data_IF_201565662952
#
_entry.id   IF_201565662952
#
_cell.length_a   1.000
_cell.length_b   1.000
_cell.length_c   1.000
_cell.angle_alpha   90.00
_cell.angle_beta   90.00
_cell.angle_gamma   90.00
#
_symmetry.space_group_name_H-M   'P 1'
#
loop_
_entity.id
_entity.type
_entity.pdbx_description
1 polymer ?
#
# COMPACT_ATOMS: atom_id res chain seq x y z
N UNK A 1 2.41 -7.48 17.04
CA UNK A 1 1.59 -6.29 17.35
C UNK A 1 2.30 -5.09 16.40
N UNK A 2 3.23 -4.83 15.64
CA UNK A 2 3.70 -4.35 14.77
C UNK A 2 2.77 -4.31 13.43
N UNK A 3 2.40 -5.87 12.55
CA UNK A 3 1.76 -5.91 11.68
C UNK A 3 0.06 -5.01 11.83
N UNK A 4 -0.42 -4.77 13.53
CA UNK A 4 -1.32 -4.15 14.10
C UNK A 4 -1.27 -2.60 13.50
N UNK A 5 -0.32 -1.97 14.01
CA UNK A 5 0.29 -1.16 14.16
C UNK A 5 0.69 -0.47 12.30
N UNK A 6 1.33 -1.03 11.94
CA UNK A 6 1.12 -0.81 10.54
C UNK A 6 0.35 -0.61 9.63
N UNK A 7 -0.64 -1.39 9.45
CA UNK A 7 -2.19 -2.07 8.98
C UNK A 7 -2.77 -0.30 9.74
N UNK A 8 -3.07 -0.31 10.45
CA UNK A 8 -3.75 1.16 11.09
C UNK A 8 -2.67 2.27 9.94
N UNK A 9 -1.10 2.70 10.40
CA UNK A 9 -0.79 3.55 9.06
C UNK A 9 -1.52 3.38 8.16
N UNK A 10 -0.77 2.32 6.89
CA UNK A 10 -1.39 2.17 5.88
C UNK A 10 -2.78 1.95 5.55
N UNK A 11 -3.69 2.13 6.17
CA UNK A 11 -5.23 2.27 6.29
C UNK A 11 -5.20 3.53 6.15
N UNK A 12 -4.52 4.88 7.27
CA UNK A 12 -4.68 6.41 7.29
C UNK A 12 -4.01 6.51 5.77
N UNK A 13 -2.87 6.17 5.65
CA UNK A 13 -2.08 6.66 4.37
C UNK A 13 -2.86 6.40 3.36
N UNK A 14 -3.29 4.95 3.21
CA UNK A 14 -4.69 5.09 2.01
C UNK A 14 -5.62 6.25 1.80
N UNK A 15 -6.21 6.20 2.94
CA UNK A 15 -7.55 7.28 3.08
C UNK A 15 -6.72 8.71 2.46
N UNK A 16 -5.52 9.35 3.31
CA UNK A 16 -5.08 10.34 3.22
C UNK A 16 -4.64 10.22 1.46
N UNK A 17 -3.67 9.56 0.93
CA UNK A 17 -3.47 9.72 -0.77
C UNK A 17 -5.21 9.83 -1.49
N UNK A 18 -6.17 9.12 -1.00
CA UNK A 18 -7.35 9.20 -1.94
C UNK A 18 -7.65 10.65 -1.84
N UNK A 19 -8.04 11.23 -0.43
CA UNK A 19 -8.36 12.62 -0.41
C UNK A 19 -7.19 13.66 -1.06
N UNK A 20 -6.24 13.37 -0.79
CA UNK A 20 -5.42 14.65 -0.92
C UNK A 20 -4.65 13.86 -2.03
N UNK A 21 -5.02 13.47 -3.33
CA UNK A 21 -3.88 13.05 -4.30
C UNK A 21 -3.91 14.53 -5.32
N UNK A 22 -2.83 14.56 -5.81
CA UNK A 22 -2.35 16.05 -6.35
C UNK A 22 -3.19 16.29 -7.65
N UNK A 23 -4.22 16.42 -8.45
CA UNK A 23 -4.64 17.40 -9.91
C UNK A 23 -4.02 17.03 -10.28
N UNK A 24 -2.65 17.10 -10.53
CA UNK A 24 -1.51 17.55 -11.48
C UNK A 24 -0.36 16.67 -10.83
N UNK A 25 0.28 16.06 -11.86
CA UNK A 25 1.74 15.52 -12.26
C UNK A 25 2.68 15.95 -10.69
N UNK A 26 2.52 15.53 -9.65
CA UNK A 26 3.59 16.04 -8.65
C UNK A 26 4.74 15.21 -8.19
N UNK A 27 5.98 16.09 -8.06
CA UNK A 27 7.46 15.13 -7.93
C UNK A 27 7.66 14.93 -6.81
N UNK A 28 6.48 15.85 -5.64
CA UNK A 28 6.92 15.79 -4.22
C UNK A 28 6.23 14.75 -3.43
N UNK A 29 4.52 14.72 -3.80
CA UNK A 29 3.16 13.97 -3.56
C UNK A 29 3.20 12.71 -4.40
N UNK A 30 2.32 12.10 -3.75
CA UNK A 30 1.54 10.78 -4.53
C UNK A 30 2.50 9.53 -5.13
N UNK A 31 1.59 8.31 -5.72
CA UNK A 31 2.23 7.67 -6.24
C UNK A 31 2.72 7.86 -8.02
N UNK A 32 4.55 7.50 -7.51
CA UNK A 32 5.51 8.80 -8.47
C UNK A 32 6.39 7.44 -9.36
N UNK A 33 5.72 6.30 -9.79
CA UNK A 33 6.64 5.77 -10.38
C UNK A 33 6.91 6.61 -11.93
N UNK A 34 7.51 6.03 -13.05
CA UNK A 34 7.75 6.72 -14.28
C UNK A 34 6.80 6.34 -15.04
N UNK A 35 6.09 5.51 -14.66
CA UNK A 35 4.77 5.21 -15.56
C UNK A 35 4.00 5.86 -14.94
N UNK A 36 3.60 6.16 -14.07
CA UNK A 36 2.52 7.02 -13.29
C UNK A 36 2.61 8.45 -13.90
N UNK A 37 4.28 8.82 -13.84
CA UNK A 37 4.25 10.00 -14.16
C UNK A 37 4.25 10.56 -15.85
N UNK A 38 4.02 10.05 -16.72
CA UNK A 38 4.24 9.66 -17.88
C UNK A 38 2.95 10.53 -19.04
N UNK A 39 1.70 10.36 -18.13
CA UNK A 39 0.64 11.28 -18.56
C UNK A 39 -0.15 11.92 -17.31
N UNK A 40 -1.37 12.83 -17.42
CA UNK A 40 -2.01 12.96 -16.70
C UNK A 40 -3.13 11.75 -16.22
N UNK A 41 -3.34 10.59 -17.39
CA UNK A 41 -4.42 10.21 -17.01
C UNK A 41 -3.74 8.70 -16.18
N UNK A 42 -2.41 8.45 -16.77
CA UNK A 42 -1.95 7.46 -15.54
C UNK A 42 -1.38 8.18 -14.12
N UNK A 43 -1.45 9.24 -14.28
CA UNK A 43 -0.70 9.90 -12.76
C UNK A 43 -2.46 10.03 -11.72
N UNK A 44 -3.41 9.91 -13.01
CA UNK A 44 -4.92 10.10 -11.84
C UNK A 44 -5.30 9.05 -11.36
N UNK A 45 -4.86 7.52 -12.70
CA UNK A 45 -5.13 6.54 -12.51
C UNK A 45 -4.25 5.46 -11.00
N UNK A 46 -2.83 6.09 -11.34
CA UNK A 46 -2.27 5.65 -10.06
C UNK A 46 -2.54 6.03 -9.20
N UNK A 47 -2.94 7.23 -8.64
CA UNK A 47 -3.39 7.51 -7.31
C UNK A 47 -4.36 7.16 -7.08
N UNK A 48 -5.57 6.90 -7.89
CA UNK A 48 -6.99 6.58 -7.11
C UNK A 48 -7.03 4.81 -6.92
N UNK A 49 -5.88 4.13 -7.45
CA UNK A 49 -5.70 2.75 -7.79
C UNK A 49 -4.77 2.18 -6.45
N UNK A 50 -3.57 3.07 -6.51
CA UNK A 50 -2.77 2.57 -5.42
C UNK A 50 -3.55 3.26 -4.17
N UNK A 51 -4.30 4.23 -3.64
CA UNK A 51 -4.96 4.51 -2.72
C UNK A 51 -5.58 3.37 -2.22
N UNK A 52 -6.27 2.67 -3.27
CA UNK A 52 -7.35 1.60 -3.06
C UNK A 52 -6.49 0.39 -2.38
N UNK A 53 -5.46 0.15 -2.79
CA UNK A 53 -4.64 -1.35 -2.58
C UNK A 53 -3.95 -0.81 -0.86
N UNK A 54 -4.24 -0.24 -0.73
CA UNK A 54 -3.29 0.48 0.35
C UNK A 54 -4.31 0.59 1.35
N UNK A 55 -5.54 0.71 1.47
CA UNK A 55 -6.67 0.96 2.05
C UNK A 55 -6.71 -0.96 2.29
N UNK A 56 -6.99 -1.89 1.00
CA UNK A 56 -7.44 -3.08 1.15
C UNK A 56 -6.00 -3.34 2.16
N UNK A 57 -5.05 -3.35 1.78
CA UNK A 57 -3.58 -4.11 2.41
C UNK A 57 -3.69 -3.85 3.86
N UNK A 58 -3.94 -2.46 4.37
CA UNK A 58 -4.23 -1.54 5.73
C UNK A 58 -5.50 -2.68 6.37
N UNK A 59 -6.50 -2.55 6.09
CA UNK A 59 -7.18 -3.80 6.44
C UNK A 59 -7.28 -4.97 6.64
N UNK A 60 -6.48 -5.72 5.85
CA UNK A 60 -6.09 -7.11 5.94
C UNK A 60 -5.10 -7.38 7.50
N UNK A 61 -3.89 -6.16 7.31
CA UNK A 61 -2.66 -6.49 8.36
C UNK A 61 -3.59 -6.05 9.57
N UNK A 62 -4.71 -4.84 9.66
CA UNK A 62 -4.99 -4.84 10.82
C UNK A 62 -5.90 -6.33 11.33
N UNK A 63 -6.90 -6.82 10.56
CA UNK A 63 -7.39 -8.46 10.95
C UNK A 63 -6.15 -9.01 11.20
N UNK A 64 -5.13 -9.50 10.29
CA UNK A 64 -3.96 -10.30 10.72
C UNK A 64 -3.06 -9.91 11.92
N UNK A 65 -2.89 -8.64 12.10
CA UNK A 65 -2.57 -8.32 13.58
C UNK A 65 -3.23 -8.30 14.61
N UNK A 66 -4.57 -8.48 14.31
CA UNK A 66 -5.12 -8.95 15.60
C UNK A 66 -5.46 -10.34 16.07
N UNK A 67 -5.17 -11.06 14.80
CA UNK A 67 -5.10 -12.92 15.27
C UNK A 67 -3.78 -12.98 15.67
N UNK A 68 -3.08 -12.16 15.05
CA UNK A 68 -1.59 -12.93 15.93
C UNK A 68 -0.86 -12.11 17.17
N UNK A 69 -2.31 -11.11 18.08
CA UNK A 69 -2.20 -10.62 19.28
C UNK A 69 -2.53 -11.99 19.88
N UNK A 70 -2.90 -12.95 19.42
CA UNK A 70 -3.89 -14.39 20.37
C UNK A 70 -3.01 -15.27 20.34
N UNK A 71 -2.27 -15.06 18.54
CA UNK A 71 -1.51 -16.49 18.76
C UNK A 71 -0.35 -16.36 19.58
N UNK A 72 -0.08 -17.72 20.57
CA UNK A 72 1.12 -18.03 21.35
C UNK A 72 1.99 -18.69 20.16
N UNK A 73 3.41 -17.95 19.77
CA UNK A 73 4.60 -18.46 19.28
C UNK A 73 5.95 -18.44 20.15
N UNK A 74 7.19 -19.21 19.69
CA UNK A 74 8.12 -18.61 20.70
C UNK A 74 8.88 -17.03 20.27
N UNK A 75 9.05 -16.54 21.07
CA UNK A 75 9.65 -15.00 21.10
C UNK A 75 10.71 -14.32 20.56
N UNK A 76 11.49 -15.91 20.22
CA UNK A 76 12.64 -15.62 19.70
C UNK A 76 12.51 -14.86 18.44
N UNK A 77 11.77 -15.30 17.12
CA UNK A 77 11.68 -15.40 16.07
C UNK A 77 10.15 -14.38 15.31
N UNK A 78 9.35 -14.19 16.85
CA UNK A 78 8.03 -13.45 16.39
C UNK A 78 8.01 -11.99 15.71
N UNK A 79 9.66 -11.11 16.50
CA UNK A 79 10.02 -9.63 15.69
C UNK A 79 10.13 -10.04 13.68
N UNK A 80 11.27 -10.78 14.09
CA UNK A 80 12.01 -11.21 12.63
C UNK A 80 10.21 -11.28 11.65
N UNK A 81 9.67 -12.32 11.97
CA UNK A 81 8.20 -12.57 11.44
C UNK A 81 7.87 -11.60 10.80
N UNK A 82 7.51 -10.36 11.87
CA UNK A 82 6.36 -9.42 11.95
C UNK A 82 7.37 -8.08 10.59
N UNK A 83 8.47 -7.90 10.83
CA UNK A 83 8.91 -6.99 10.16
C UNK A 83 9.59 -7.50 8.50
N UNK A 84 9.45 -9.03 8.30
CA UNK A 84 9.11 -9.63 6.89
C UNK A 84 7.64 -9.51 6.64
N UNK A 85 6.80 -9.83 7.03
CA UNK A 85 5.67 -9.69 6.79
C UNK A 85 5.28 -8.40 6.51
N UNK A 86 5.68 -7.11 7.00
CA UNK A 86 5.54 -5.67 7.21
C UNK A 86 6.21 -5.52 5.32
N UNK A 87 7.47 -5.92 5.20
CA UNK A 87 8.32 -5.70 3.94
C UNK A 87 7.34 -6.00 2.76
N UNK A 88 6.60 -7.40 3.15
CA UNK A 88 5.90 -8.48 2.25
C UNK A 88 4.59 -7.77 1.78
N UNK A 89 3.96 -7.15 2.76
CA UNK A 89 2.52 -6.52 2.53
C UNK A 89 2.52 -5.32 1.99
N UNK A 90 3.29 -4.66 1.85
CA UNK A 90 3.41 -3.51 0.54
C UNK A 90 4.41 -3.65 -0.73
N UNK A 91 4.18 -5.37 -0.96
CA UNK A 91 4.71 -5.59 -2.95
C UNK A 91 3.34 -5.29 -3.28
N UNK A 92 2.09 -5.94 -2.86
CA UNK A 92 1.05 -5.32 -3.47
C UNK A 92 0.88 -4.04 -3.99
N UNK A 93 0.80 -3.18 -3.36
CA UNK A 93 0.71 -1.43 -3.83
C UNK A 93 1.70 -2.05 -4.80
N UNK A 94 2.46 -1.96 -5.36
CA UNK A 94 3.48 -1.63 -6.35
C UNK A 94 3.31 -1.98 -7.40
N UNK A 95 3.52 -3.77 -7.54
CA UNK A 95 3.12 -4.48 -8.47
C UNK A 95 1.53 -4.75 -9.26
N UNK A 96 0.22 -4.24 -8.21
CA UNK A 96 -0.72 -4.25 -8.68
C UNK A 96 -0.87 -2.99 -9.21
N UNK A 97 -0.37 -1.74 -8.98
CA UNK A 97 -0.81 -0.43 -9.23
C UNK A 97 -0.15 -0.23 -11.02
N UNK A 98 1.59 -1.37 -10.39
CA UNK A 98 1.95 -1.18 -12.09
C UNK A 98 1.38 -1.90 -13.37
N UNK A 99 0.90 -2.98 -12.72
CA UNK A 99 0.13 -3.79 -13.35
C UNK A 99 -1.10 -2.91 -14.33
N UNK A 100 -1.66 -2.45 -13.54
CA UNK A 100 -2.86 -1.64 -14.01
C UNK A 100 -2.63 -0.61 -15.02
N UNK A 101 -1.05 -0.22 -14.61
CA UNK A 101 -0.94 1.41 -15.49
C UNK A 101 -0.72 0.80 -17.06
N UNK A 102 0.47 -0.88 -16.78
CA UNK A 102 0.68 -1.01 -17.88
C UNK A 102 -0.37 -1.43 -19.10
N UNK A 103 -1.17 -2.10 -18.19
CA UNK A 103 -2.98 -2.34 -18.99
C UNK A 103 -3.29 -1.22 -19.77
N UNK A 104 -3.67 0.38 -18.97
CA UNK A 104 -3.69 0.81 -19.56
C UNK A 104 -2.65 1.94 -21.10
N UNK A 105 -1.62 1.79 -20.63
CA UNK A 105 -0.63 2.13 -21.48
C UNK A 105 -0.86 1.22 -22.73
N UNK A 106 -1.12 0.02 -22.81
CA UNK A 106 -1.34 -0.43 -24.05
C UNK A 106 -2.24 -0.64 -25.12
N UNK A 107 -3.53 -0.24 -23.97
CA UNK A 107 -4.59 0.10 -24.97
C UNK A 107 -5.18 1.43 -25.21
#
# INVERSE_FOLDING_TARGET
MLVFLTGLGTLVAGIVLKISSPARINNVYGYRTQRSKKNQKLWDVSQEYSAKILRLMGVLNILIGIVLMFTTYSQEYYLFFELGWVVLSFLPVFILTERKLVKIERS
#
